data_IF_908818149237
#
_entry.id   IF_908818149237
#
_cell.length_a   1.000
_cell.length_b   1.000
_cell.length_c   1.000
_cell.angle_alpha   90.00
_cell.angle_beta   90.00
_cell.angle_gamma   90.00
#
_symmetry.space_group_name_H-M   'P 1'
#
loop_
_entity.id
_entity.type
_entity.pdbx_description
1 polymer ?
#
# COMPACT_ATOMS: atom_id res chain seq x y z
N UNK A 1 2.05 39.88 22.23
CA UNK A 1 2.60 38.75 21.39
C UNK A 1 1.13 37.91 21.23
N UNK A 2 0.51 37.70 19.83
CA UNK A 2 -1.15 37.44 20.05
C UNK A 2 -1.49 36.03 19.54
N UNK A 3 -0.12 35.16 18.65
CA UNK A 3 -0.36 34.04 18.83
C UNK A 3 0.77 33.14 18.58
N UNK A 4 0.77 32.03 19.46
CA UNK A 4 2.34 31.13 19.69
C UNK A 4 2.45 30.57 18.25
N UNK A 5 3.77 30.10 18.73
CA UNK A 5 4.57 29.30 17.27
C UNK A 5 4.01 27.56 17.98
N UNK A 6 2.84 27.22 16.57
CA UNK A 6 2.46 26.11 16.62
C UNK A 6 3.20 25.00 15.46
N UNK A 7 3.49 23.86 16.05
CA UNK A 7 4.35 23.30 15.17
C UNK A 7 3.53 22.05 14.06
N UNK A 8 3.60 21.87 13.00
CA UNK A 8 2.95 21.71 11.60
C UNK A 8 2.94 19.37 12.33
N UNK A 9 2.01 19.37 12.41
CA UNK A 9 1.99 17.75 12.63
C UNK A 9 2.90 16.91 11.36
N UNK A 10 3.58 15.72 11.76
CA UNK A 10 4.16 15.29 10.86
C UNK A 10 2.98 14.38 9.60
N UNK A 11 3.27 14.34 8.41
CA UNK A 11 2.16 13.93 7.39
C UNK A 11 2.70 12.01 7.36
N UNK A 12 1.60 11.44 7.61
CA UNK A 12 1.53 9.90 7.56
C UNK A 12 2.11 9.59 6.12
N UNK A 13 3.14 8.60 5.58
CA UNK A 13 3.44 7.50 4.60
C UNK A 13 2.54 6.65 4.42
N UNK A 14 2.12 5.85 5.22
CA UNK A 14 1.25 5.20 4.98
C UNK A 14 -0.38 4.64 5.69
N UNK A 15 -0.75 5.65 4.78
CA UNK A 15 -1.98 6.05 5.90
C UNK A 15 -3.19 4.67 5.50
N UNK A 16 -3.34 4.02 4.87
CA UNK A 16 -4.25 3.23 4.48
C UNK A 16 -3.90 2.16 5.04
N UNK A 17 -2.78 1.30 6.14
CA UNK A 17 -2.56 0.63 6.79
C UNK A 17 -3.01 1.11 8.63
N UNK A 18 -3.55 2.66 8.34
CA UNK A 18 -3.92 2.67 9.73
C UNK A 18 -5.84 3.43 9.79
N UNK A 19 -5.73 2.70 8.64
CA UNK A 19 -7.97 2.23 9.00
C UNK A 19 -8.04 0.86 8.97
N UNK A 20 -9.36 0.64 9.79
CA UNK A 20 -9.78 -0.43 9.53
C UNK A 20 -11.53 -0.14 9.30
N UNK A 21 -12.12 -0.91 9.03
CA UNK A 21 -13.53 -0.86 8.53
C UNK A 21 -14.23 -2.09 9.17
N UNK A 22 -15.38 -1.84 9.94
CA UNK A 22 -16.05 -2.58 10.74
C UNK A 22 -17.73 -2.66 9.86
N UNK A 23 -17.19 -3.78 9.41
CA UNK A 23 -18.40 -4.07 8.96
C UNK A 23 -20.24 -4.36 8.84
N UNK A 24 -20.29 -4.09 10.39
CA UNK A 24 -21.78 -4.50 11.16
C UNK A 24 -21.87 -2.85 11.03
N UNK A 25 -20.77 -2.18 11.90
CA UNK A 25 -21.46 -0.24 11.85
C UNK A 25 -21.13 0.59 10.52
N UNK A 26 -20.75 -0.45 10.10
CA UNK A 26 -19.80 0.63 8.12
C UNK A 26 -19.15 1.78 9.01
N UNK A 27 -18.42 1.84 10.02
CA UNK A 27 -17.75 3.11 10.35
C UNK A 27 -16.08 2.58 10.08
N UNK A 28 -15.44 3.22 10.06
CA UNK A 28 -13.80 3.47 9.60
C UNK A 28 -13.00 3.91 10.87
N UNK A 29 -12.55 3.00 11.68
CA UNK A 29 -11.55 3.46 12.87
C UNK A 29 -10.10 3.53 12.66
N UNK A 30 -9.27 4.67 13.49
CA UNK A 30 -8.55 4.58 12.84
C UNK A 30 -7.11 3.74 13.73
N UNK A 31 -6.76 2.32 13.35
CA UNK A 31 -6.47 1.15 14.11
C UNK A 31 -5.11 0.99 12.92
N UNK A 32 -3.76 1.53 13.51
CA UNK A 32 -2.90 1.48 12.81
C UNK A 32 -2.07 -0.16 13.20
N UNK A 33 -2.17 -0.86 11.78
CA UNK A 33 -1.50 -1.98 11.57
C UNK A 33 -0.19 -2.02 11.08
N UNK A 34 0.52 -3.04 11.07
CA UNK A 34 1.82 -2.95 10.05
C UNK A 34 1.66 -4.15 8.82
N UNK A 35 1.11 -4.85 8.65
CA UNK A 35 0.40 -5.72 8.06
C UNK A 35 -0.91 -5.93 7.12
N UNK A 36 -1.62 -5.95 6.10
CA UNK A 36 -3.29 -6.15 6.30
C UNK A 36 -2.91 -6.74 4.85
N UNK A 37 -3.85 -8.19 5.17
CA UNK A 37 -4.01 -8.82 3.94
C UNK A 37 -5.60 -8.11 3.04
N UNK A 38 -5.05 -8.18 1.49
CA UNK A 38 -5.99 -7.97 0.67
C UNK A 38 -6.17 -8.51 -0.80
N UNK A 39 -6.78 -8.74 -1.47
CA UNK A 39 -6.81 -9.61 -3.13
C UNK A 39 -6.70 -8.71 -3.91
N UNK A 40 -5.89 -9.22 -5.08
CA UNK A 40 -4.96 -8.55 -6.00
C UNK A 40 -6.40 -8.49 -6.46
N UNK A 41 -6.56 -7.47 -7.93
CA UNK A 41 -7.58 -6.96 -8.68
C UNK A 41 -6.89 -6.76 -10.01
N UNK A 42 -5.64 -6.29 -9.85
CA UNK A 42 -4.84 -6.47 -11.78
C UNK A 42 -3.59 -6.63 -11.24
N UNK A 43 -2.93 -7.20 -11.87
CA UNK A 43 -1.39 -7.07 -11.88
C UNK A 43 -0.94 -6.62 -13.19
N UNK A 44 0.22 -6.03 -12.71
CA UNK A 44 0.70 -4.72 -13.95
C UNK A 44 2.14 -4.58 -14.15
N UNK A 45 2.78 -3.76 -14.99
CA UNK A 45 4.05 -3.65 -15.15
C UNK A 45 3.92 -1.83 -14.72
N UNK A 46 4.78 -1.02 -14.20
CA UNK A 46 4.83 0.08 -14.69
C UNK A 46 6.62 1.15 -14.47
N UNK A 47 6.40 1.81 -15.19
CA UNK A 47 7.70 2.25 -15.65
C UNK A 47 8.48 3.15 -14.49
N UNK A 48 9.78 3.06 -14.13
CA UNK A 48 9.96 3.78 -12.98
C UNK A 48 10.26 5.63 -13.50
N UNK A 49 10.43 6.66 -12.38
CA UNK A 49 10.56 7.83 -12.65
C UNK A 49 12.15 7.81 -13.38
N UNK A 50 12.54 8.42 -14.64
CA UNK A 50 14.19 9.15 -15.02
C UNK A 50 14.63 8.80 -13.52
N UNK A 51 16.16 8.90 -13.53
CA UNK A 51 17.16 8.17 -15.13
C UNK A 51 17.11 6.44 -14.97
N UNK A 52 16.20 6.47 -14.35
CA UNK A 52 16.01 4.50 -14.10
C UNK A 52 15.59 4.24 -15.27
N UNK A 53 15.94 3.02 -16.07
CA UNK A 53 14.87 2.43 -16.81
C UNK A 53 14.55 0.77 -16.67
N UNK A 54 13.36 0.28 -16.29
CA UNK A 54 13.06 -1.12 -15.75
C UNK A 54 11.70 -1.14 -15.93
N UNK A 55 11.50 -2.31 -16.00
CA UNK A 55 9.83 -2.36 -15.96
C UNK A 55 9.77 -3.34 -14.39
N UNK A 56 8.73 -2.37 -13.31
CA UNK A 56 8.83 -2.57 -12.10
C UNK A 56 7.42 -3.73 -12.01
N UNK A 57 7.61 -4.60 -11.57
CA UNK A 57 6.30 -6.11 -11.72
C UNK A 57 4.90 -4.89 -10.06
N UNK A 58 4.09 -4.52 -10.49
CA UNK A 58 3.00 -4.26 -9.57
C UNK A 58 1.37 -4.71 -9.37
N UNK A 59 0.89 -4.54 -8.95
CA UNK A 59 -0.59 -5.22 -8.17
C UNK A 59 -1.78 -4.33 -7.41
N UNK A 60 -2.50 -3.83 -8.27
CA UNK A 60 -3.69 -3.30 -7.69
C UNK A 60 -4.22 -4.37 -6.19
N UNK A 61 -3.95 -3.80 -5.45
CA UNK A 61 -4.43 -4.53 -4.03
C UNK A 61 -6.39 -4.40 -3.64
N UNK A 62 -7.07 -4.43 -3.40
CA UNK A 62 -7.91 -3.97 -2.54
C UNK A 62 -7.87 -4.51 -0.91
N UNK A 63 -7.64 -3.67 -0.02
CA UNK A 63 -7.34 -4.31 1.36
C UNK A 63 -8.58 -4.43 2.07
N UNK A 64 -8.66 -5.40 3.14
CA UNK A 64 -9.95 -5.52 3.76
C UNK A 64 -10.72 -4.21 4.79
N UNK A 65 -9.73 -2.76 4.73
CA UNK A 65 -10.43 -1.60 4.43
C UNK A 65 -11.36 -1.00 3.32
N UNK A 66 -11.32 -1.54 2.54
CA UNK A 66 -11.79 -1.55 1.65
C UNK A 66 -11.35 -0.42 0.39
N UNK A 67 -9.82 -0.21 0.76
CA UNK A 67 -9.22 1.23 -0.23
C UNK A 67 -8.41 0.15 -0.65
N UNK A 68 -8.32 0.73 -2.10
CA UNK A 68 -7.57 0.02 -3.14
C UNK A 68 -6.11 0.65 -2.99
N UNK A 69 -4.95 0.09 -3.49
CA UNK A 69 -3.32 0.40 -2.98
C UNK A 69 -2.72 -0.11 -4.26
N UNK A 70 -1.85 0.49 -4.78
CA UNK A 70 -0.90 0.11 -5.54
C UNK A 70 0.04 -0.74 -4.88
N UNK A 71 0.34 -1.74 -4.85
CA UNK A 71 1.86 -2.66 -4.20
C UNK A 71 2.58 -3.20 -5.11
N UNK A 72 3.68 -2.96 -4.88
CA UNK A 72 5.68 -3.65 -5.57
C UNK A 72 5.24 -5.06 -5.05
N UNK A 73 5.67 -5.68 -6.25
CA UNK A 73 6.00 -7.26 -5.87
C UNK A 73 7.47 -7.68 -6.15
N UNK A 74 8.03 -7.72 -4.69
CA UNK A 74 9.36 -7.79 -4.89
C UNK A 74 10.03 -9.61 -5.70
N UNK A 75 11.17 -9.14 -6.08
CA UNK A 75 11.74 -10.61 -6.73
C UNK A 75 11.81 -10.47 -7.97
N UNK A 76 12.49 -11.53 -8.75
CA UNK A 76 12.51 -12.10 -10.51
C UNK A 76 10.66 -12.23 -10.76
N UNK A 77 10.41 -13.58 -10.14
CA UNK A 77 8.87 -14.39 -10.44
C UNK A 77 7.84 -14.24 -9.50
N UNK A 78 6.74 -13.99 -9.53
CA UNK A 78 5.66 -13.84 -8.64
C UNK A 78 4.58 -14.73 -9.42
N UNK A 79 3.92 -15.39 -9.06
CA UNK A 79 2.69 -16.78 -9.32
C UNK A 79 1.49 -15.62 -8.72
N UNK A 80 1.38 -14.55 -8.13
CA UNK A 80 0.01 -13.98 -8.00
C UNK A 80 -0.58 -13.79 -9.69
N UNK A 81 -1.93 -14.25 -9.50
CA UNK A 81 -2.81 -14.04 -10.39
C UNK A 81 -3.97 -13.16 -9.85
N UNK A 82 -4.40 -12.74 -10.70
CA UNK A 82 -5.66 -11.87 -10.18
C UNK A 82 -6.75 -13.19 -9.31
N UNK A 83 -7.32 -12.11 -8.73
CA UNK A 83 -7.43 -12.57 -7.14
C UNK A 83 -6.81 -13.45 -6.20
N UNK A 84 -5.83 -13.53 -6.12
CA UNK A 84 -4.90 -14.12 -5.09
C UNK A 84 -4.72 -13.40 -3.88
N UNK A 85 -5.04 -13.84 -2.82
CA UNK A 85 -4.84 -13.56 -1.53
C UNK A 85 -3.40 -13.10 -1.19
N UNK A 86 -3.02 -11.45 -0.41
CA UNK A 86 -1.85 -11.09 -0.51
C UNK A 86 -1.90 -10.41 1.19
N UNK A 87 -0.82 -10.02 1.48
CA UNK A 87 -0.36 -9.43 3.06
C UNK A 87 0.49 -8.67 2.22
N UNK A 88 0.25 -7.11 2.70
CA UNK A 88 0.58 -5.92 2.24
C UNK A 88 1.11 -5.15 3.61
N UNK A 89 2.33 -4.76 3.44
CA UNK A 89 3.15 -3.97 4.17
C UNK A 89 3.61 -2.33 3.90
N UNK A 90 3.88 -1.06 4.40
CA UNK A 90 4.23 -0.64 4.29
C UNK A 90 5.87 -0.46 3.70
N UNK A 91 5.88 0.62 2.78
CA UNK A 91 7.40 0.40 2.49
C UNK A 91 7.43 1.50 1.10
N UNK A 92 7.78 2.74 0.89
CA UNK A 92 7.80 3.79 -0.36
C UNK A 92 8.46 3.03 -1.32
N UNK A 93 8.02 2.47 -2.68
CA UNK A 93 9.06 2.30 -3.54
C UNK A 93 10.03 3.54 -3.90
N UNK A 94 11.04 4.29 -4.07
CA UNK A 94 11.37 5.32 -4.35
C UNK A 94 11.40 5.51 -5.68
N UNK A 95 11.80 4.77 -6.64
CA UNK A 95 11.65 5.00 -8.15
C UNK A 95 10.50 4.96 -8.92
N UNK A 96 9.14 4.51 -7.85
CA UNK A 96 7.68 4.34 -8.19
C UNK A 96 6.86 5.43 -8.44
N UNK A 97 6.21 6.36 -9.07
CA UNK A 97 4.71 7.24 -8.28
C UNK A 97 3.72 6.61 -8.20
N UNK A 98 3.60 6.99 -6.78
CA UNK A 98 2.01 6.64 -6.34
C UNK A 98 2.22 5.10 -5.97
N UNK A 99 3.62 4.69 -5.77
CA UNK A 99 3.59 2.90 -4.97
C UNK A 99 4.10 3.21 -3.63
N UNK A 100 3.44 3.10 -2.69
CA UNK A 100 3.87 3.20 -1.00
C UNK A 100 3.55 1.86 -0.39
N UNK A 101 3.56 0.97 -1.08
CA UNK A 101 3.21 -0.42 -0.44
C UNK A 101 4.42 -1.54 -0.98
N UNK A 102 4.13 -2.57 -0.34
CA UNK A 102 4.65 -4.02 -0.88
C UNK A 102 4.24 -5.16 -0.48
N UNK A 103 4.25 -5.82 -1.46
CA UNK A 103 3.59 -7.30 -1.11
C UNK A 103 4.93 -8.02 -0.11
N UNK A 104 4.28 -9.30 0.24
CA UNK A 104 5.05 -9.56 1.48
C UNK A 104 5.31 -10.75 0.86
N UNK A 105 6.04 -11.90 0.25
CA UNK A 105 6.35 -12.86 -0.21
C UNK A 105 6.08 -13.71 0.97
N UNK A 106 5.59 -15.51 0.34
CA UNK A 106 5.22 -16.55 1.12
C UNK A 106 4.70 -16.41 2.25
N UNK A 107 3.52 -15.60 2.43
CA UNK A 107 2.50 -15.53 3.38
C UNK A 107 1.19 -15.35 2.01
N UNK A 108 0.38 -16.22 2.34
CA UNK A 108 -0.60 -17.14 1.62
C UNK A 108 -0.09 -17.26 0.09
#
# INVERSE_FOLDING_TARGET
MKYGRHSRGKKVKATALRKFFNAKDRVTHQVPSPFKRGVVTLVKTMTPKKPNSALRKVARVRLSNKQEVTAYIPGIGHELTEHAIVLVRGGRVPDLPGVKYHIVRGKY
#
